data_IF_141398217883
#
_entry.id   IF_141398217883
#
_cell.length_a   1.000
_cell.length_b   1.000
_cell.length_c   1.000
_cell.angle_alpha   90.00
_cell.angle_beta   90.00
_cell.angle_gamma   90.00
#
_symmetry.space_group_name_H-M   'P 1'
#
loop_
_entity.id
_entity.type
_entity.pdbx_description
1 polymer ?
#
# COMPACT_ATOMS: atom_id res chain seq x y z
N UNK A 1 13.50 -1.87 -15.85
CA UNK A 1 13.69 -3.50 -15.60
C UNK A 1 13.57 -3.89 -13.88
N UNK A 2 12.12 -4.43 -13.53
CA UNK A 2 11.70 -5.33 -13.64
C UNK A 2 10.17 -5.19 -13.79
N UNK A 3 9.35 -5.45 -15.22
CA UNK A 3 8.03 -5.39 -15.07
C UNK A 3 7.74 -7.24 -14.88
N UNK A 4 7.61 -7.01 -13.48
CA UNK A 4 6.52 -8.38 -12.72
C UNK A 4 5.12 -7.71 -12.73
N UNK A 5 4.43 -7.63 -14.26
CA UNK A 5 3.10 -6.75 -14.47
C UNK A 5 2.21 -7.78 -14.15
N UNK A 6 2.19 -8.34 -12.57
CA UNK A 6 0.74 -8.92 -11.85
C UNK A 6 -0.69 -8.99 -12.74
N UNK A 7 -0.49 -9.56 -13.90
CA UNK A 7 -1.96 -9.19 -14.78
C UNK A 7 -3.54 -9.72 -14.19
N UNK A 8 -3.56 -9.59 -13.07
CA UNK A 8 -4.75 -10.28 -12.00
C UNK A 8 -4.76 -9.38 -10.77
N UNK A 9 -5.31 -8.34 -10.40
CA UNK A 9 -5.79 -7.74 -9.64
C UNK A 9 -6.52 -8.81 -8.87
N UNK A 10 -7.73 -9.18 -9.18
CA UNK A 10 -8.22 -9.65 -8.26
C UNK A 10 -7.46 -11.11 -7.26
N UNK A 11 -6.41 -11.82 -8.13
CA UNK A 11 -5.81 -12.73 -7.26
C UNK A 11 -5.07 -11.85 -5.90
N UNK A 12 -4.34 -11.19 -6.42
CA UNK A 12 -3.48 -10.03 -5.65
C UNK A 12 -4.31 -10.00 -4.38
N UNK A 13 -5.83 -9.27 -4.80
CA UNK A 13 -6.94 -8.98 -3.88
C UNK A 13 -7.20 -10.24 -2.77
N UNK A 14 -7.40 -11.25 -3.55
CA UNK A 14 -7.58 -12.77 -2.55
C UNK A 14 -6.38 -13.33 -2.03
N UNK A 15 -5.19 -12.79 -2.59
CA UNK A 15 -3.80 -13.13 -1.31
C UNK A 15 -3.75 -12.23 -0.34
N UNK A 16 -3.76 -10.99 -0.31
CA UNK A 16 -3.86 -9.92 0.58
C UNK A 16 -4.63 -9.93 1.21
N UNK A 17 -6.22 -10.67 1.34
CA UNK A 17 -7.37 -10.96 2.24
C UNK A 17 -6.92 -11.86 3.33
N UNK A 18 -6.31 -13.25 2.37
CA UNK A 18 -6.01 -14.40 3.06
C UNK A 18 -5.23 -14.09 3.96
N UNK A 19 -4.21 -13.40 3.83
CA UNK A 19 -2.99 -13.08 3.96
C UNK A 19 -3.33 -12.11 5.52
N UNK A 20 -3.57 -10.75 5.50
CA UNK A 20 -4.31 -9.95 6.44
C UNK A 20 -4.95 -11.30 7.72
N UNK A 21 -6.12 -12.29 7.29
CA UNK A 21 -6.67 -12.84 7.98
C UNK A 21 -5.60 -13.68 8.77
N UNK A 22 -4.69 -14.55 8.17
CA UNK A 22 -3.58 -15.30 8.45
C UNK A 22 -3.06 -14.35 10.04
N UNK A 23 -2.25 -13.27 9.46
CA UNK A 23 -1.59 -12.66 10.12
C UNK A 23 -2.53 -12.04 11.36
N UNK A 24 -3.53 -11.72 11.01
CA UNK A 24 -4.98 -11.11 12.28
C UNK A 24 -5.15 -12.22 13.04
N UNK A 25 -5.53 -13.72 12.69
CA UNK A 25 -5.33 -15.06 13.61
C UNK A 25 -4.19 -14.91 14.11
N UNK A 26 -3.07 -14.77 13.85
CA UNK A 26 -1.48 -14.92 14.47
C UNK A 26 -1.67 -13.88 15.52
N UNK A 27 -2.00 -13.18 15.89
CA UNK A 27 -1.51 -12.30 16.01
C UNK A 27 -1.93 -12.32 18.01
N UNK A 28 -2.34 -13.38 18.81
CA UNK A 28 -2.47 -13.81 20.11
C UNK A 28 -0.79 -14.56 20.02
N UNK A 29 -0.45 -14.86 19.33
CA UNK A 29 1.05 -15.55 19.41
C UNK A 29 1.92 -14.68 19.13
N UNK A 30 2.06 -13.81 17.69
CA UNK A 30 2.80 -12.72 17.54
C UNK A 30 2.90 -11.89 18.60
N UNK A 31 2.07 -11.59 19.27
CA UNK A 31 2.02 -10.94 20.55
C UNK A 31 2.45 -10.58 21.73
N UNK A 32 2.85 -12.68 22.03
CA UNK A 32 3.61 -13.13 22.79
C UNK A 32 4.67 -13.66 22.64
N UNK A 33 4.80 -13.33 21.46
CA UNK A 33 6.34 -13.66 20.99
C UNK A 33 7.12 -12.34 20.96
N UNK A 34 6.42 -10.95 20.88
CA UNK A 34 6.73 -9.93 21.11
C UNK A 34 6.99 -9.08 19.78
N UNK A 35 5.96 -8.01 19.11
CA UNK A 35 5.98 -7.35 18.20
C UNK A 35 7.49 -6.88 17.29
N UNK A 36 8.12 -6.36 18.57
CA UNK A 36 9.46 -6.52 17.82
C UNK A 36 10.61 -7.03 17.52
N UNK A 37 10.71 -8.31 18.41
CA UNK A 37 11.48 -9.53 18.00
C UNK A 37 10.62 -9.94 16.33
N UNK A 38 9.42 -10.11 16.09
CA UNK A 38 9.15 -10.97 15.31
C UNK A 38 9.29 -10.00 14.08
N UNK A 39 9.29 -8.25 13.84
CA UNK A 39 9.45 -7.65 13.24
C UNK A 39 11.18 -7.32 12.46
N UNK A 40 11.95 -7.72 13.41
CA UNK A 40 13.17 -8.17 12.98
C UNK A 40 13.38 -9.67 11.87
N UNK A 41 12.84 -10.30 12.26
CA UNK A 41 12.56 -12.00 11.51
C UNK A 41 11.76 -11.30 10.08
N UNK A 42 10.42 -10.48 10.49
CA UNK A 42 9.31 -10.96 9.17
C UNK A 42 10.17 -9.84 8.25
N UNK A 43 10.34 -8.64 8.80
CA UNK A 43 11.30 -7.09 7.82
C UNK A 43 11.55 -7.48 6.84
N UNK A 44 12.33 -8.66 6.44
CA UNK A 44 13.84 -8.66 5.53
C UNK A 44 12.78 -9.61 4.47
N UNK A 45 12.02 -10.63 4.71
CA UNK A 45 11.10 -11.64 4.17
C UNK A 45 9.97 -10.51 3.10
N UNK A 46 10.07 -9.94 3.94
CA UNK A 46 8.46 -8.64 3.78
C UNK A 46 8.96 -7.68 2.47
N UNK A 47 10.02 -6.97 3.02
CA UNK A 47 11.01 -6.35 2.22
C UNK A 47 11.44 -6.77 0.46
N UNK A 48 11.79 -7.88 0.79
CA UNK A 48 12.85 -8.31 -1.05
C UNK A 48 10.84 -9.09 -1.46
N UNK A 49 9.65 -9.85 -0.76
CA UNK A 49 8.18 -9.85 -1.75
C UNK A 49 7.89 -8.95 -2.37
N UNK A 50 7.79 -7.84 -1.27
CA UNK A 50 7.05 -6.54 -1.68
C UNK A 50 7.35 -5.88 -2.83
N UNK A 51 8.94 -5.96 -2.77
CA UNK A 51 9.30 -5.07 -3.81
C UNK A 51 10.16 -5.92 -5.10
N UNK A 52 9.71 -7.26 -4.79
CA UNK A 52 9.65 -7.81 -5.97
C UNK A 52 8.68 -7.79 -7.04
N UNK A 53 7.25 -7.89 -6.01
CA UNK A 53 5.93 -8.06 -6.83
C UNK A 53 5.47 -6.43 -7.08
N UNK A 54 5.83 -5.60 -6.13
CA UNK A 54 4.91 -4.38 -6.19
C UNK A 54 6.28 -3.68 -6.20
N UNK A 55 7.05 -3.42 -6.35
CA UNK A 55 8.19 -2.27 -6.39
C UNK A 55 7.94 -1.48 -4.94
N UNK A 56 7.80 -1.73 -3.93
CA UNK A 56 7.03 -1.56 -2.74
C UNK A 56 8.70 -0.48 -2.54
N UNK A 57 8.18 0.54 -1.70
CA UNK A 57 9.35 1.56 -1.31
C UNK A 57 8.89 1.44 0.46
N UNK A 58 8.99 0.56 1.01
CA UNK A 58 8.75 0.04 2.77
C UNK A 58 8.63 1.50 2.73
N UNK A 59 7.45 2.12 2.86
CA UNK A 59 6.95 3.42 3.71
C UNK A 59 5.94 3.19 5.28
N UNK A 60 6.43 2.03 4.93
CA UNK A 60 5.62 1.40 6.63
C UNK A 60 4.52 0.94 7.16
N UNK A 61 3.57 1.90 6.03
CA UNK A 61 2.21 1.70 5.99
C UNK A 61 1.72 1.36 4.65
N UNK A 62 0.87 -0.14 4.58
CA UNK A 62 0.57 -0.36 3.10
C UNK A 62 -0.68 -0.61 2.73
N UNK A 63 -1.31 0.65 1.72
CA UNK A 63 -2.72 0.22 0.95
C UNK A 63 -2.82 -0.12 -0.13
N UNK A 64 -2.11 -0.90 -0.69
CA UNK A 64 -2.02 -1.53 -1.39
C UNK A 64 -3.40 -2.33 -2.06
N UNK A 65 -4.49 -2.77 -1.19
CA UNK A 65 -5.67 -2.94 -1.00
C UNK A 65 -6.83 -1.73 -1.65
N UNK A 66 -6.36 -0.69 -1.51
CA UNK A 66 -7.04 1.09 -1.70
C UNK A 66 -6.31 1.48 -3.10
N UNK A 67 -5.57 1.16 -3.35
CA UNK A 67 -4.57 1.72 -4.53
C UNK A 67 -4.75 0.44 -5.69
N UNK A 68 -6.01 -0.59 -5.96
CA UNK A 68 -5.64 -1.17 -6.88
C UNK A 68 -4.45 -2.27 -6.96
N UNK A 69 -3.97 -2.24 -5.96
CA UNK A 69 -2.78 -3.28 -6.00
C UNK A 69 -1.26 -2.74 -6.45
N UNK A 70 -1.54 -0.98 -6.33
CA UNK A 70 -0.21 -0.73 -6.81
C UNK A 70 0.61 0.07 -5.61
N UNK A 71 1.89 -0.14 -5.73
CA UNK A 71 2.33 0.69 -4.81
C UNK A 71 2.27 2.70 -4.73
N UNK A 72 1.95 3.29 -4.37
CA UNK A 72 1.47 4.33 -4.52
C UNK A 72 3.11 5.22 -4.70
N UNK A 73 3.78 4.98 -3.40
CA UNK A 73 5.30 5.58 -3.37
C UNK A 73 5.96 4.57 -4.51
N UNK A 74 5.51 4.10 -4.98
CA UNK A 74 6.02 4.18 -7.08
C UNK A 74 6.09 5.25 -7.55
N UNK A 75 5.37 6.62 -7.07
CA UNK A 75 5.12 7.43 -8.15
C UNK A 75 6.50 8.56 -7.48
N UNK A 76 7.06 9.08 -8.33
CA UNK A 76 8.59 9.57 -7.67
C UNK A 76 8.26 11.23 -7.06
N UNK A 77 6.84 11.70 -6.59
CA UNK A 77 6.16 12.94 -5.99
C UNK A 77 5.68 12.05 -4.51
N UNK A 78 6.22 10.59 -4.51
CA UNK A 78 5.36 10.15 -3.34
C UNK A 78 4.29 10.04 -2.96
N UNK A 79 2.79 10.60 -3.92
CA UNK A 79 1.67 11.26 -3.18
C UNK A 79 1.05 9.90 -2.19
N UNK A 80 0.42 9.69 -1.65
CA UNK A 80 -0.62 8.72 -0.89
C UNK A 80 -1.76 8.09 -1.63
N UNK A 81 -2.22 10.03 -1.95
CA UNK A 81 -3.57 10.10 -2.93
C UNK A 81 -3.41 10.68 -4.18
N UNK A 82 -3.74 10.41 -5.41
CA UNK A 82 -3.96 10.73 -6.53
C UNK A 82 -5.08 11.12 -7.36
N UNK A 83 -4.99 11.26 -8.64
CA UNK A 83 -3.86 11.21 -9.21
C UNK A 83 -3.59 13.09 -9.41
N UNK A 84 -1.88 13.18 -9.53
CA UNK A 84 -1.60 13.89 -8.96
C UNK A 84 -1.46 15.21 -10.16
N UNK A 85 -2.70 15.48 -11.37
CA UNK A 85 -2.57 16.28 -12.35
C UNK A 85 -1.53 16.36 -13.57
N UNK A 86 -0.25 15.41 -12.79
CA UNK A 86 0.30 15.59 -14.06
C UNK A 86 0.87 14.09 -14.75
N UNK A 87 -0.25 13.71 -15.41
CA UNK A 87 -0.52 12.82 -16.40
C UNK A 87 -0.50 12.86 -17.57
N UNK A 88 0.55 12.80 -18.56
CA UNK A 88 0.67 13.12 -19.82
C UNK A 88 -0.29 12.52 -20.69
N UNK A 89 -0.90 12.38 -21.88
CA UNK A 89 -1.84 12.28 -22.88
C UNK A 89 -1.46 10.88 -23.31
N UNK A 90 -0.44 9.98 -23.21
CA UNK A 90 -0.07 9.26 -23.32
C UNK A 90 -0.29 7.94 -22.05
N UNK A 91 -0.94 8.90 -20.60
CA UNK A 91 -1.26 8.00 -19.32
C UNK A 91 0.23 7.50 -18.98
N UNK A 92 1.20 8.50 -18.87
CA UNK A 92 2.70 8.63 -18.40
C UNK A 92 2.57 9.70 -17.56
N UNK A 93 4.20 9.32 -16.34
CA UNK A 93 3.90 10.41 -15.71
C UNK A 93 5.13 11.90 -16.17
N UNK A 94 4.78 12.74 -16.02
CA UNK A 94 5.60 14.41 -16.30
C UNK A 94 6.89 13.75 -15.87
N UNK A 95 6.94 13.45 -14.88
CA UNK A 95 8.62 13.69 -13.99
C UNK A 95 9.61 12.72 -15.05
N UNK A 96 9.14 11.63 -15.09
CA UNK A 96 9.26 10.46 -15.82
C UNK A 96 8.57 9.95 -17.08
N UNK A 97 8.88 10.30 -18.14
CA UNK A 97 8.09 10.16 -19.61
C UNK A 97 8.02 8.83 -19.66
N UNK A 98 9.04 7.73 -19.27
CA UNK A 98 9.31 6.30 -19.40
C UNK A 98 8.71 5.52 -18.68
N UNK A 99 8.12 6.27 -17.38
CA UNK A 99 7.37 5.25 -16.11
C UNK A 99 5.75 5.77 -16.60
N UNK A 100 5.05 4.73 -16.40
CA UNK A 100 3.58 4.43 -16.46
C UNK A 100 3.09 5.17 -15.22
N UNK A 101 2.11 6.16 -15.18
CA UNK A 101 1.58 6.98 -14.19
C UNK A 101 0.93 5.64 -13.84
N UNK A 102 1.43 5.72 -12.06
CA UNK A 102 1.19 4.93 -10.91
C UNK A 102 -0.52 5.13 -10.82
N UNK A 103 -1.08 6.24 -10.77
CA UNK A 103 -2.37 6.21 -10.42
C UNK A 103 -3.21 5.71 -11.78
N UNK A 104 -3.00 6.08 -12.65
CA UNK A 104 -4.07 5.29 -14.45
C UNK A 104 -3.39 3.79 -13.61
N UNK A 105 -2.65 3.14 -13.62
CA UNK A 105 -2.76 1.80 -13.11
C UNK A 105 -3.28 1.59 -12.14
N UNK A 106 -3.67 2.35 -11.18
CA UNK A 106 -3.76 1.90 -9.95
C UNK A 106 -5.45 1.86 -10.37
N UNK A 107 -6.00 2.90 -10.98
CA UNK A 107 -7.14 3.14 -11.33
C UNK A 107 -8.06 1.81 -11.90
N UNK A 108 -7.12 1.59 -12.82
CA UNK A 108 -7.54 0.41 -13.93
C UNK A 108 -7.43 -0.79 -13.43
N UNK A 109 -6.61 -0.94 -12.44
CA UNK A 109 -6.56 -2.39 -11.76
C UNK A 109 -7.70 -2.09 -10.35
N UNK A 110 -8.09 -1.35 -9.92
CA UNK A 110 -8.81 -1.17 -8.75
C UNK A 110 -10.88 -1.83 -9.48
N UNK A 111 -10.63 -1.22 -10.81
CA UNK A 111 -11.60 -1.63 -11.58
C UNK A 111 -12.00 -3.35 -12.01
N UNK A 112 -10.83 -3.80 -11.79
CA UNK A 112 -10.99 -5.51 -11.77
C UNK A 112 -10.62 -6.31 -10.13
N UNK A 113 -11.35 -5.40 -9.02
CA UNK A 113 -11.09 -5.60 -7.50
C UNK A 113 -12.63 -5.74 -6.99
N UNK A 114 -13.00 -6.85 -6.98
CA UNK A 114 -14.48 -7.09 -6.00
C UNK A 114 -15.12 -6.16 -4.77
N UNK A 115 -13.87 -6.56 -4.10
CA UNK A 115 -13.94 -6.36 -2.64
C UNK A 115 -12.62 -5.05 -2.39
N UNK A 116 -11.97 -4.66 -2.63
CA UNK A 116 -11.60 -3.52 -2.43
C UNK A 116 -11.50 -2.35 -3.40
N UNK A 117 -12.02 -2.50 -4.49
CA UNK A 117 -11.29 -1.66 -5.42
C UNK A 117 -12.29 -0.40 -5.21
N UNK A 118 -13.70 -0.30 -4.49
CA UNK A 118 -14.12 0.75 -4.16
C UNK A 118 -13.00 1.61 -2.99
N UNK A 119 -12.50 1.18 -2.46
CA UNK A 119 -11.40 2.19 -1.45
C UNK A 119 -10.86 3.00 -2.12
N UNK A 120 -10.14 2.40 -3.77
CA UNK A 120 -9.63 3.67 -4.61
C UNK A 120 -10.14 5.40 -4.26
N UNK A 121 -11.67 5.25 -3.86
CA UNK A 121 -12.20 6.58 -3.92
C UNK A 121 -12.26 7.17 -2.17
N UNK A 122 -11.92 6.75 -1.58
CA UNK A 122 -11.48 7.07 -0.24
C UNK A 122 -10.11 7.84 0.08
N UNK A 123 -10.00 8.92 0.81
CA UNK A 123 -8.76 9.21 1.16
C UNK A 123 -8.31 8.70 2.22
N UNK A 124 -7.19 8.64 1.45
CA UNK A 124 -6.31 7.83 2.51
C UNK A 124 -5.39 8.67 3.53
N UNK A 125 -5.17 8.96 5.35
CA UNK A 125 -4.42 9.89 5.88
C UNK A 125 -3.05 9.70 4.83
N UNK A 126 -2.44 11.22 5.02
CA UNK A 126 -1.25 10.99 4.62
C UNK A 126 0.08 10.05 5.49
N UNK A 127 0.87 9.99 4.50
CA UNK A 127 2.27 8.75 5.13
C UNK A 127 2.84 8.93 6.68
N UNK A 128 2.91 8.32 7.02
CA UNK A 128 3.63 8.91 8.28
C UNK A 128 5.33 8.24 8.02
N UNK A 129 5.65 9.05 8.07
CA UNK A 129 7.32 8.78 7.30
C UNK A 129 8.55 8.28 8.54
N UNK A 130 7.73 8.55 9.97
CA UNK A 130 8.60 7.56 10.99
C UNK A 130 8.17 6.63 11.35
N UNK A 131 7.52 5.63 10.03
CA UNK A 131 7.51 4.41 9.86
C UNK A 131 8.00 4.01 8.91
N UNK A 132 8.95 4.78 8.42
CA UNK A 132 9.39 4.55 7.02
C UNK A 132 10.68 3.04 7.29
N UNK A 133 10.78 2.68 6.59
CA UNK A 133 11.99 0.94 6.62
C UNK A 133 11.69 0.14 7.42
N UNK A 134 10.12 0.28 8.62
CA UNK A 134 9.51 -0.84 9.12
C UNK A 134 8.72 -1.85 8.52
N UNK A 135 7.82 -3.17 9.11
CA UNK A 135 7.35 -3.74 9.10
C UNK A 135 5.89 -3.56 8.82
N UNK A 136 5.22 -2.91 7.60
CA UNK A 136 3.93 -2.72 7.47
C UNK A 136 2.73 -3.77 8.30
N UNK A 137 2.91 -4.99 7.99
CA UNK A 137 2.12 -6.16 9.24
C UNK A 137 2.51 -5.71 10.16
N UNK A 138 3.58 -5.69 11.25
CA UNK A 138 3.75 -5.00 12.54
C UNK A 138 2.98 -3.89 13.02
N UNK A 139 3.19 -2.86 11.71
CA UNK A 139 2.57 -1.60 11.93
C UNK A 139 0.89 -1.59 12.18
N UNK A 140 0.28 -2.53 11.15
CA UNK A 140 -1.08 -2.84 11.24
C UNK A 140 -1.52 -3.49 12.58
N UNK A 141 -0.56 -4.41 12.84
CA UNK A 141 -1.07 -5.17 13.95
C UNK A 141 -1.23 -4.63 15.08
N UNK A 142 -0.36 -3.62 14.95
CA UNK A 142 0.28 -2.42 16.69
C UNK A 142 -0.80 -1.34 16.40
N UNK A 143 -1.65 -1.42 15.37
CA UNK A 143 -2.10 0.01 14.83
C UNK A 143 -0.97 1.46 15.02
N UNK A 144 0.10 1.53 14.72
CA UNK A 144 0.77 2.45 14.58
C UNK A 144 0.53 3.21 13.35
N UNK A 145 -0.25 2.23 12.15
CA UNK A 145 -0.04 2.69 10.98
C UNK A 145 -1.34 3.09 11.01
N UNK A 146 -2.68 3.52 12.00
CA UNK A 146 -3.62 4.55 11.64
C UNK A 146 -3.64 5.42 12.27
N UNK A 147 -2.26 6.04 13.26
CA UNK A 147 -2.15 7.17 13.75
C UNK A 147 -2.05 8.25 12.39
N UNK A 148 -2.89 9.22 12.88
CA UNK A 148 -3.17 10.36 11.99
C UNK A 148 -2.36 11.72 12.26
N UNK A 149 -2.21 12.44 11.41
CA UNK A 149 -1.64 13.77 12.36
C UNK A 149 -2.38 14.97 12.99
N UNK A 150 -2.49 16.07 13.50
CA UNK A 150 -3.35 16.55 14.10
C UNK A 150 -4.20 17.45 13.07
N UNK A 151 -5.42 17.53 13.45
CA UNK A 151 -6.24 17.70 12.45
C UNK A 151 -6.90 17.53 11.45
N UNK A 152 -6.18 16.10 11.38
CA UNK A 152 -6.84 14.93 9.71
C UNK A 152 -8.12 14.47 10.59
N UNK A 153 -9.17 14.69 9.81
CA UNK A 153 -10.37 14.23 10.48
C UNK A 153 -11.38 13.34 8.90
N UNK A 154 -11.23 12.00 8.81
CA UNK A 154 -12.14 11.81 7.96
C UNK A 154 -13.19 12.00 7.14
N UNK A 155 -13.51 12.01 5.59
CA UNK A 155 -14.10 12.75 4.98
C UNK A 155 -15.44 12.29 5.20
N UNK A 156 -15.75 11.16 5.75
CA UNK A 156 -17.11 10.50 5.95
C UNK A 156 -17.58 11.01 7.40
N UNK A 157 -16.91 11.80 8.44
CA UNK A 157 -16.87 12.53 9.72
C UNK A 157 -17.34 14.56 9.26
N UNK A 158 -16.73 14.26 7.83
CA UNK A 158 -17.11 16.16 7.30
C UNK A 158 -18.08 16.21 7.00
N UNK A 159 -18.62 15.51 6.05
CA UNK A 159 -19.80 14.86 4.91
C UNK A 159 -21.11 15.42 5.76
#
# INVERSE_FOLDING_TARGET
>A
MFRLRWSRPHLLEILYQVTARVVWAANPLIRRAGYGRVARVVKGPEELAKQVLFGCKMCGQCVLHSTGMTCPMGCPKNLRNGPCGGVRADGHCEVYPELPCVWVQAYARAQEMPIYGHEMARIQPPVDRRLEGTSAWINMLTGADRNTPPGWVPLDEVS
#
